data_IF_338259129907
#
_entry.id   IF_338259129907
#
_cell.length_a   1.000
_cell.length_b   1.000
_cell.length_c   1.000
_cell.angle_alpha   90.00
_cell.angle_beta   90.00
_cell.angle_gamma   90.00
#
_symmetry.space_group_name_H-M   'P 1'
#
loop_
_entity.id
_entity.type
_entity.pdbx_description
1 polymer ?
#
# COMPACT_ATOMS: atom_id res chain seq x y z
N UNK A 1 -34.74 -13.23 -78.36
CA UNK A 1 -34.99 -14.49 -77.06
C UNK A 1 -34.29 -14.97 -75.71
N UNK A 2 -34.74 -14.27 -74.87
CA UNK A 2 -33.86 -14.07 -73.60
C UNK A 2 -34.51 -15.38 -72.81
N UNK A 3 -33.77 -15.70 -72.22
CA UNK A 3 -34.23 -16.79 -70.72
C UNK A 3 -33.45 -15.67 -69.84
N UNK A 4 -34.30 -15.35 -68.55
CA UNK A 4 -34.28 -15.17 -67.14
C UNK A 4 -33.36 -15.97 -66.37
N UNK A 5 -32.39 -15.42 -65.93
CA UNK A 5 -31.38 -15.44 -64.84
C UNK A 5 -32.24 -15.67 -63.27
N UNK A 6 -32.66 -16.45 -63.00
CA UNK A 6 -32.85 -16.56 -61.53
C UNK A 6 -31.85 -16.54 -60.59
N UNK A 7 -31.76 -14.97 -59.97
CA UNK A 7 -30.97 -14.53 -58.68
C UNK A 7 -31.37 -15.62 -57.58
N UNK A 8 -30.80 -16.83 -57.15
CA UNK A 8 -31.35 -17.66 -55.57
C UNK A 8 -30.50 -16.42 -54.75
N UNK A 9 -31.36 -15.92 -53.77
CA UNK A 9 -30.69 -15.37 -52.59
C UNK A 9 -30.22 -16.10 -51.61
N UNK A 10 -29.43 -15.84 -51.25
CA UNK A 10 -29.26 -17.22 -49.90
C UNK A 10 -28.81 -16.60 -48.88
N UNK A 11 -30.09 -16.26 -48.26
CA UNK A 11 -30.30 -16.01 -47.15
C UNK A 11 -29.20 -16.75 -45.98
N UNK A 12 -28.14 -16.36 -45.25
CA UNK A 12 -27.09 -16.37 -44.68
C UNK A 12 -27.94 -16.06 -42.96
N UNK A 13 -28.30 -17.28 -42.31
CA UNK A 13 -28.57 -16.35 -41.13
C UNK A 13 -27.48 -16.81 -40.37
N UNK A 14 -27.13 -15.57 -39.83
CA UNK A 14 -26.21 -15.52 -38.81
C UNK A 14 -26.45 -15.56 -37.09
N UNK A 15 -26.42 -16.72 -36.90
CA UNK A 15 -26.81 -17.06 -35.42
C UNK A 15 -25.73 -16.68 -34.44
N UNK A 16 -25.94 -15.40 -33.82
CA UNK A 16 -25.20 -14.32 -32.91
C UNK A 16 -25.57 -15.15 -31.74
N UNK A 17 -24.95 -16.53 -31.30
CA UNK A 17 -24.96 -16.66 -30.11
C UNK A 17 -24.32 -15.79 -29.10
N UNK A 18 -25.40 -14.98 -28.38
CA UNK A 18 -24.59 -14.32 -27.37
C UNK A 18 -24.89 -14.95 -25.80
N UNK A 19 -23.31 -15.25 -25.85
CA UNK A 19 -23.27 -15.72 -24.58
C UNK A 19 -23.47 -14.48 -23.31
N UNK A 20 -24.24 -14.33 -22.62
CA UNK A 20 -24.89 -14.19 -21.65
C UNK A 20 -23.90 -14.78 -20.46
N UNK A 21 -22.98 -14.04 -20.53
CA UNK A 21 -22.43 -14.52 -19.09
C UNK A 21 -22.87 -13.83 -17.54
N UNK A 22 -23.14 -14.21 -16.69
CA UNK A 22 -23.75 -13.68 -15.87
C UNK A 22 -22.31 -12.44 -15.39
N UNK A 23 -22.91 -11.47 -14.53
CA UNK A 23 -22.38 -10.57 -14.23
C UNK A 23 -21.94 -10.95 -13.18
N UNK A 24 -20.10 -11.21 -13.27
CA UNK A 24 -20.05 -11.72 -11.86
C UNK A 24 -19.97 -10.65 -10.71
N UNK A 25 -20.70 -11.36 -9.52
CA UNK A 25 -21.15 -10.50 -8.65
C UNK A 25 -19.36 -10.70 -8.17
N UNK A 26 -18.78 -9.61 -8.15
CA UNK A 26 -18.09 -9.20 -7.05
C UNK A 26 -18.37 -9.37 -5.68
N UNK A 27 -18.36 -10.77 -5.45
CA UNK A 27 -18.20 -10.78 -3.92
C UNK A 27 -17.11 -10.09 -2.87
N UNK A 28 -17.74 -9.01 -2.66
CA UNK A 28 -17.89 -7.66 -1.33
C UNK A 28 -16.68 -8.42 -0.61
N UNK A 29 -15.39 -9.34 -0.86
CA UNK A 29 -15.07 -9.42 0.45
C UNK A 29 -14.66 -8.60 0.90
N UNK A 30 -14.99 -8.57 2.80
CA UNK A 30 -14.46 -7.02 3.47
C UNK A 30 -13.19 -7.14 3.09
N UNK A 31 -12.72 -5.77 2.58
CA UNK A 31 -11.28 -5.79 2.38
C UNK A 31 -11.03 -5.15 3.92
N UNK A 32 -9.76 -6.41 4.45
CA UNK A 32 -9.60 -6.42 5.81
C UNK A 32 -8.08 -6.06 5.63
N UNK A 33 -7.64 -5.34 4.15
CA UNK A 33 -5.99 -5.60 3.82
C UNK A 33 -5.99 -4.16 3.61
N UNK A 34 -5.52 -3.71 4.73
CA UNK A 34 -4.98 -2.06 4.23
C UNK A 34 -2.86 -2.53 3.35
N UNK A 35 -3.25 -2.39 2.57
CA UNK A 35 -2.31 -2.21 1.64
C UNK A 35 -1.26 -1.06 1.85
N UNK A 36 -0.34 -1.36 2.32
CA UNK A 36 0.52 0.17 2.14
C UNK A 36 1.66 0.17 0.87
N UNK A 37 1.58 0.91 0.06
CA UNK A 37 1.85 0.59 -1.55
C UNK A 37 2.28 1.56 -1.76
N UNK A 38 4.17 1.85 -2.36
CA UNK A 38 4.64 2.90 -3.26
C UNK A 38 4.87 2.55 -4.45
N UNK A 39 4.60 3.33 -5.04
CA UNK A 39 4.89 2.94 -6.20
C UNK A 39 5.89 4.19 -7.31
N UNK A 40 6.83 3.84 -7.77
CA UNK A 40 7.60 5.17 -8.34
C UNK A 40 7.83 4.73 -9.78
N UNK A 41 7.87 5.20 -10.90
CA UNK A 41 8.00 5.14 -12.35
C UNK A 41 8.70 5.85 -13.39
N UNK A 42 9.69 5.99 -13.83
CA UNK A 42 10.10 6.96 -15.08
C UNK A 42 10.11 6.36 -16.60
N UNK A 43 9.77 7.01 -17.28
CA UNK A 43 10.46 7.08 -18.43
C UNK A 43 10.77 7.89 -19.27
N UNK A 44 11.30 9.49 -18.29
CA UNK A 44 11.38 10.98 -19.10
C UNK A 44 13.23 10.63 -19.18
N UNK A 45 13.76 10.93 -19.79
CA UNK A 45 15.18 11.23 -19.73
C UNK A 45 15.45 12.47 -19.07
N UNK A 46 16.40 12.37 -18.07
CA UNK A 46 16.82 12.94 -16.82
C UNK A 46 15.73 13.49 -15.67
N UNK A 47 14.65 12.64 -15.98
CA UNK A 47 13.74 12.47 -14.98
C UNK A 47 13.84 12.12 -13.33
N UNK A 48 12.53 12.30 -12.37
CA UNK A 48 12.44 11.79 -11.47
C UNK A 48 10.98 11.13 -10.99
N UNK A 49 10.82 10.03 -10.25
CA UNK A 49 10.17 9.66 -9.48
C UNK A 49 9.98 9.16 -8.53
N UNK A 50 9.69 9.77 -7.35
CA UNK A 50 9.34 9.40 -5.88
C UNK A 50 8.55 8.85 -5.41
N UNK A 51 7.63 8.18 -4.98
CA UNK A 51 6.94 7.73 -4.07
C UNK A 51 7.43 7.28 -2.49
N UNK A 52 6.00 7.60 -2.01
CA UNK A 52 6.23 7.41 -0.12
C UNK A 52 4.74 6.96 0.07
N UNK A 53 4.56 5.73 1.21
CA UNK A 53 3.81 5.64 1.77
C UNK A 53 4.20 5.04 3.30
N UNK A 54 2.82 5.35 4.71
CA UNK A 54 3.47 5.00 5.10
C UNK A 54 1.85 4.80 6.24
N UNK A 55 2.50 3.72 6.71
CA UNK A 55 1.33 3.13 7.71
C UNK A 55 1.68 2.61 8.99
N UNK A 56 0.01 3.22 10.04
CA UNK A 56 0.32 2.67 11.05
C UNK A 56 -1.19 1.64 11.55
N UNK A 57 -1.19 0.71 11.68
CA UNK A 57 -1.97 -0.44 11.94
C UNK A 57 -2.11 -0.82 12.95
N UNK A 58 -3.39 -1.08 13.70
CA UNK A 58 -3.69 -1.87 15.32
C UNK A 58 -5.30 -3.14 14.78
N UNK A 59 -4.93 -3.80 14.52
CA UNK A 59 -5.40 -5.58 14.91
C UNK A 59 -5.66 -5.99 15.99
N UNK A 60 -6.90 -6.61 16.07
CA UNK A 60 -7.31 -7.50 17.35
C UNK A 60 -6.62 -8.76 16.77
N UNK A 61 -6.73 -9.78 17.71
CA UNK A 61 -6.25 -11.27 17.81
C UNK A 61 -7.29 -11.84 17.55
N UNK A 62 -7.19 -12.77 17.05
CA UNK A 62 -8.72 -13.92 16.34
C UNK A 62 -8.77 -14.18 14.63
N UNK A 63 -8.19 -13.09 14.28
CA UNK A 63 -7.67 -12.56 13.08
C UNK A 63 -6.65 -13.39 12.46
N UNK A 64 -6.56 -13.66 10.81
CA UNK A 64 -5.47 -13.69 10.40
C UNK A 64 -4.89 -12.51 10.14
N UNK A 65 -3.36 -12.27 10.12
CA UNK A 65 -2.34 -11.02 9.84
C UNK A 65 -2.07 -11.44 8.52
N UNK A 66 -2.46 -10.57 8.10
CA UNK A 66 -1.48 -11.11 6.43
C UNK A 66 -1.42 -9.65 5.39
N UNK A 67 -1.18 -8.50 6.62
CA UNK A 67 -0.72 -7.75 5.65
C UNK A 67 0.09 -6.59 4.86
N UNK A 68 0.20 -6.38 3.60
CA UNK A 68 0.72 -6.15 2.57
C UNK A 68 1.73 -5.16 2.81
N UNK A 69 3.07 -4.48 2.47
CA UNK A 69 4.08 -3.66 2.40
C UNK A 69 4.94 -4.10 1.27
N UNK A 70 4.48 -2.93 0.24
CA UNK A 70 5.26 -3.10 -0.75
C UNK A 70 5.73 -1.78 -1.70
N UNK A 71 7.11 -2.11 -2.23
CA UNK A 71 7.83 -0.61 -2.84
C UNK A 71 8.39 -0.95 -3.80
N UNK A 72 7.67 -0.19 -5.17
CA UNK A 72 7.96 -0.72 -6.62
C UNK A 72 8.78 0.50 -7.45
N UNK A 73 9.95 -0.01 -7.72
CA UNK A 73 10.58 1.44 -8.44
C UNK A 73 11.05 1.11 -9.72
N UNK A 74 10.35 1.76 -11.20
CA UNK A 74 10.85 1.26 -12.01
C UNK A 74 11.42 2.63 -13.51
N UNK A 75 12.72 2.59 -14.07
CA UNK A 75 12.99 3.14 -14.78
C UNK A 75 13.34 2.73 -16.17
N UNK A 76 12.94 3.79 -17.43
CA UNK A 76 13.22 3.05 -18.67
C UNK A 76 13.86 4.94 -19.35
N UNK A 77 14.77 4.80 -19.63
CA UNK A 77 14.97 6.44 -19.75
C UNK A 77 16.73 6.72 -19.51
N UNK A 78 17.13 7.55 -19.92
CA UNK A 78 18.57 7.46 -20.04
C UNK A 78 18.83 8.73 -18.67
N UNK A 79 19.59 8.75 -17.57
CA UNK A 79 20.28 9.40 -16.25
C UNK A 79 18.41 10.03 -15.02
N UNK A 80 17.89 8.87 -15.22
CA UNK A 80 16.78 9.39 -14.41
C UNK A 80 16.90 8.45 -13.73
N UNK A 81 16.41 9.08 -12.54
CA UNK A 81 15.93 8.00 -11.18
C UNK A 81 14.64 8.09 -10.49
N UNK A 82 14.43 6.48 -9.88
CA UNK A 82 13.13 6.54 -9.14
C UNK A 82 13.61 5.72 -7.73
N UNK A 83 12.27 6.26 -7.02
CA UNK A 83 12.78 5.74 -5.40
C UNK A 83 11.05 5.37 -4.91
N UNK A 84 11.08 4.69 -5.00
CA UNK A 84 9.85 4.12 -3.70
C UNK A 84 10.36 3.30 -2.58
N UNK A 85 9.83 3.70 -1.47
CA UNK A 85 9.72 3.72 -0.07
C UNK A 85 8.15 3.42 0.45
N UNK A 86 8.35 2.03 1.22
CA UNK A 86 6.81 2.00 1.93
C UNK A 86 7.59 1.13 3.34
N UNK A 87 6.85 2.00 4.41
CA UNK A 87 6.99 2.12 5.78
C UNK A 87 5.40 1.21 6.03
N UNK A 88 5.42 0.47 7.17
CA UNK A 88 4.52 -0.40 7.52
C UNK A 88 4.57 -0.71 8.96
N UNK A 89 3.80 -0.31 9.77
CA UNK A 89 3.60 -0.62 11.56
C UNK A 89 2.66 -1.40 11.74
N UNK A 90 2.45 -2.31 12.79
CA UNK A 90 1.01 -3.08 12.57
C UNK A 90 1.56 -3.84 14.14
N UNK A 91 0.72 -3.12 14.48
CA UNK A 91 0.28 -3.86 16.15
C UNK A 91 -1.25 -5.14 16.22
N UNK A 92 -0.61 -5.96 16.69
CA UNK A 92 -1.30 -6.83 16.93
C UNK A 92 -1.67 -7.01 18.56
N UNK A 93 -3.12 -7.42 18.48
CA UNK A 93 -3.24 -7.76 20.40
C UNK A 93 -3.76 -9.17 20.52
N UNK A 94 -3.78 -9.62 21.53
CA UNK A 94 -4.38 -11.03 21.69
C UNK A 94 -3.97 -12.03 20.95
N UNK A 95 -4.05 -12.94 20.41
CA UNK A 95 -3.34 -14.29 20.20
C UNK A 95 -4.38 -14.34 18.27
N UNK A 96 -3.33 -13.89 17.66
CA UNK A 96 -3.98 -13.76 16.38
C UNK A 96 -3.93 -15.86 15.72
N UNK A 97 -4.48 -16.05 14.92
CA UNK A 97 -4.70 -17.37 14.70
C UNK A 97 -3.31 -17.43 13.42
N UNK A 98 -2.89 -16.62 12.81
CA UNK A 98 -1.73 -16.60 11.95
C UNK A 98 -1.27 -15.21 11.54
N UNK A 99 -0.16 -14.77 11.93
CA UNK A 99 0.58 -14.01 11.69
C UNK A 99 1.70 -14.44 10.30
N UNK A 100 1.19 -14.01 8.77
CA UNK A 100 2.12 -14.40 8.08
C UNK A 100 2.12 -13.19 6.98
N UNK A 101 2.59 -11.64 7.59
CA UNK A 101 2.64 -10.21 7.04
C UNK A 101 3.63 -11.07 5.64
N UNK A 102 3.71 -9.69 4.43
CA UNK A 102 4.17 -9.67 3.27
C UNK A 102 5.37 -8.57 3.36
N UNK A 103 6.11 -8.56 2.75
CA UNK A 103 7.14 -7.24 2.36
C UNK A 103 7.88 -7.09 1.62
N UNK A 104 7.66 -6.50 0.52
CA UNK A 104 8.25 -6.68 -0.89
C UNK A 104 8.94 -5.47 -1.49
N UNK A 105 10.02 -5.49 -1.80
CA UNK A 105 11.05 -4.42 -2.55
C UNK A 105 11.32 -4.80 -4.26
N UNK A 106 11.21 -3.97 -5.46
CA UNK A 106 11.20 -4.18 -6.41
C UNK A 106 11.84 -3.10 -7.11
N UNK A 107 12.82 -3.40 -7.80
CA UNK A 107 13.50 -2.20 -8.43
C UNK A 107 13.90 -2.57 -9.60
N UNK A 108 13.38 -2.05 -11.16
CA UNK A 108 13.86 -2.59 -11.91
C UNK A 108 14.40 -1.54 -13.27
N UNK A 109 14.69 -1.63 -13.45
CA UNK A 109 16.07 -1.12 -14.92
C UNK A 109 15.92 -1.42 -15.96
N UNK A 110 14.97 -1.11 -16.66
CA UNK A 110 14.84 -1.46 -18.17
C UNK A 110 15.62 -0.72 -19.47
N UNK A 111 16.65 -0.92 -20.19
CA UNK A 111 16.67 -0.54 -21.13
C UNK A 111 17.47 0.76 -20.54
N UNK A 112 18.37 1.05 -19.61
CA UNK A 112 18.36 2.21 -19.05
C UNK A 112 19.68 2.62 -19.28
N UNK A 113 20.34 3.99 -19.20
CA UNK A 113 21.70 4.64 -18.90
C UNK A 113 21.96 5.20 -17.94
N UNK A 114 22.93 4.93 -16.97
CA UNK A 114 23.20 5.80 -15.76
C UNK A 114 21.79 6.51 -15.19
N UNK A 115 21.17 5.33 -14.78
CA UNK A 115 19.67 5.65 -13.84
C UNK A 115 20.05 5.00 -12.74
N UNK A 116 19.49 5.57 -11.27
CA UNK A 116 19.18 4.89 -10.43
C UNK A 116 17.70 4.92 -9.95
N UNK A 117 17.68 3.59 -9.21
CA UNK A 117 16.47 2.57 -9.18
C UNK A 117 16.56 2.09 -8.03
N UNK A 118 15.32 2.98 -6.78
CA UNK A 118 15.49 2.21 -5.20
C UNK A 118 14.13 2.03 -5.21
N UNK A 119 13.90 0.53 -4.24
CA UNK A 119 13.00 0.34 -4.00
C UNK A 119 13.32 0.06 -2.30
N UNK A 120 12.39 0.51 -1.42
CA UNK A 120 12.62 0.18 0.04
C UNK A 120 11.32 -0.06 0.82
N UNK A 121 11.00 -1.37 1.18
CA UNK A 121 10.01 -2.08 2.37
C UNK A 121 10.99 -1.87 3.36
N UNK A 122 9.99 -1.96 4.69
CA UNK A 122 9.97 -1.73 5.88
C UNK A 122 8.86 -1.74 6.53
N UNK A 123 8.45 -3.45 7.31
CA UNK A 123 7.64 -3.99 7.74
C UNK A 123 7.85 -3.83 9.29
N UNK A 124 6.84 -3.74 10.06
CA UNK A 124 6.85 -4.09 11.58
C UNK A 124 6.03 -4.45 11.98
N UNK A 125 6.14 -5.69 12.43
CA UNK A 125 4.55 -6.16 13.33
C UNK A 125 5.26 -6.71 14.44
N UNK A 126 4.22 -6.38 15.22
CA UNK A 126 4.22 -6.53 17.08
C UNK A 126 3.02 -7.04 17.27
N UNK A 127 3.15 -8.32 18.01
CA UNK A 127 2.20 -8.61 18.41
C UNK A 127 2.36 -8.90 20.44
N UNK A 128 1.41 -8.41 20.51
CA UNK A 128 1.52 -8.09 22.26
C UNK A 128 0.23 -9.03 22.54
N UNK A 129 0.00 -9.89 24.26
CA UNK A 129 -0.87 -9.83 24.65
C UNK A 129 -2.46 -9.29 24.87
N UNK A 130 -2.06 -8.10 25.40
CA UNK A 130 -3.29 -7.09 25.59
C UNK A 130 -2.90 -5.75 24.49
N UNK A 131 -4.43 -5.14 24.43
CA UNK A 131 -4.49 -3.97 23.70
C UNK A 131 -3.40 -3.26 24.24
N UNK A 132 -2.80 -2.83 23.61
CA UNK A 132 -2.26 -1.15 23.55
C UNK A 132 -1.94 -0.28 22.26
N UNK A 133 -1.43 1.64 23.17
CA UNK A 133 -2.01 2.36 22.21
C UNK A 133 -0.85 2.62 22.26
N UNK A 134 0.25 3.57 21.38
CA UNK A 134 1.43 4.68 21.40
C UNK A 134 0.99 5.97 22.44
N UNK A 135 1.98 6.23 23.24
CA UNK A 135 2.49 7.15 24.18
C UNK A 135 1.91 8.39 23.20
N UNK A 136 1.77 9.62 23.50
CA UNK A 136 1.63 10.99 22.93
C UNK A 136 2.76 11.20 22.11
N UNK A 137 4.25 10.51 22.77
CA UNK A 137 5.67 10.70 22.23
C UNK A 137 5.73 10.07 21.83
N UNK A 138 5.58 8.73 21.70
CA UNK A 138 5.78 7.54 20.68
C UNK A 138 4.94 8.18 19.09
N UNK A 139 3.66 8.61 19.18
CA UNK A 139 2.92 9.10 17.92
C UNK A 139 3.70 10.23 17.42
N UNK A 140 4.46 11.57 18.33
CA UNK A 140 4.82 12.51 17.50
C UNK A 140 6.29 11.93 16.72
N UNK A 141 6.77 11.03 17.41
CA UNK A 141 8.35 10.55 17.13
C UNK A 141 7.97 9.62 15.85
N UNK A 142 6.32 9.02 15.58
CA UNK A 142 6.31 8.70 14.06
C UNK A 142 5.62 9.18 13.52
N UNK A 143 5.05 10.12 13.68
CA UNK A 143 4.81 11.63 12.82
C UNK A 143 5.97 12.35 12.49
N UNK A 144 7.05 12.39 13.05
CA UNK A 144 8.07 12.83 12.64
C UNK A 144 8.61 11.79 11.64
N UNK A 145 9.06 10.69 11.76
CA UNK A 145 9.42 9.70 10.95
C UNK A 145 9.00 9.70 9.63
N UNK A 146 7.85 9.71 9.50
CA UNK A 146 6.77 9.82 8.32
C UNK A 146 7.23 11.40 7.61
N UNK A 147 7.21 12.78 8.06
CA UNK A 147 7.69 13.53 7.78
C UNK A 147 9.23 13.64 6.95
N UNK A 148 10.07 13.05 8.24
CA UNK A 148 11.81 12.71 7.60
C UNK A 148 11.66 12.45 5.99
N UNK A 149 11.09 10.76 5.96
CA UNK A 149 10.79 10.36 4.94
C UNK A 149 10.51 10.54 3.66
N UNK A 150 8.94 11.58 4.26
CA UNK A 150 8.42 12.53 3.20
C UNK A 150 9.61 13.28 2.56
N UNK A 151 10.12 14.01 2.67
CA UNK A 151 11.14 15.36 2.58
C UNK A 151 12.34 14.41 1.76
N UNK A 152 12.44 13.30 1.94
CA UNK A 152 13.55 12.36 0.97
C UNK A 152 13.34 13.16 -0.58
N UNK A 153 11.91 13.11 -0.87
CA UNK A 153 11.41 13.82 -2.43
C UNK A 153 12.03 14.88 -2.64
N UNK A 154 12.17 16.03 -1.79
CA UNK A 154 12.59 17.28 -1.92
C UNK A 154 13.91 17.51 -1.66
N UNK A 155 15.08 16.61 -1.14
CA UNK A 155 16.15 16.43 -1.02
C UNK A 155 17.22 15.73 -1.98
N UNK A 156 16.28 14.82 -2.27
CA UNK A 156 17.14 14.04 -3.54
C UNK A 156 18.62 13.63 -3.04
N UNK A 157 18.79 13.24 -2.07
CA UNK A 157 20.37 13.11 -1.91
C UNK A 157 20.89 11.94 -2.32
N UNK A 158 22.28 11.92 -2.31
CA UNK A 158 22.88 10.73 -3.28
C UNK A 158 22.52 9.08 -2.17
N UNK A 159 22.63 8.35 -2.96
CA UNK A 159 22.22 6.59 -2.83
C UNK A 159 22.86 6.35 -1.46
N UNK A 160 23.66 6.71 -1.13
CA UNK A 160 24.20 6.28 0.56
C UNK A 160 23.87 6.86 1.34
N UNK A 161 23.73 8.16 1.34
CA UNK A 161 22.61 9.21 2.12
C UNK A 161 21.28 9.13 2.37
N UNK A 162 20.64 8.35 1.08
CA UNK A 162 19.27 7.70 0.90
C UNK A 162 19.25 6.74 2.22
N UNK A 163 20.11 5.90 1.89
CA UNK A 163 19.73 4.22 2.71
C UNK A 163 20.08 4.76 3.83
N UNK A 164 21.08 5.57 4.53
CA UNK A 164 21.21 5.80 5.90
C UNK A 164 20.19 7.08 6.37
N UNK A 165 19.07 7.38 5.89
CA UNK A 165 18.49 8.27 6.16
C UNK A 165 17.33 7.06 6.75
N UNK A 166 16.71 6.15 5.83
CA UNK A 166 16.00 5.03 5.89
C UNK A 166 16.63 4.04 7.45
N UNK A 167 17.48 3.80 7.24
CA UNK A 167 18.03 3.36 8.52
C UNK A 167 17.19 3.62 9.57
N UNK A 168 18.47 4.78 10.10
CA UNK A 168 17.69 5.88 11.01
C UNK A 168 16.28 5.95 11.56
N UNK A 169 15.58 5.87 10.22
CA UNK A 169 14.06 6.32 10.87
C UNK A 169 13.70 4.31 11.53
N UNK A 170 13.64 4.05 10.51
CA UNK A 170 13.89 2.11 10.91
C UNK A 170 14.60 2.32 12.37
N UNK A 171 15.51 2.17 12.68
CA UNK A 171 15.62 2.51 14.29
C UNK A 171 15.19 3.29 14.77
N UNK A 172 14.66 4.01 14.91
CA UNK A 172 13.71 5.34 15.32
C UNK A 172 11.71 4.54 15.58
N UNK A 173 11.81 3.75 14.75
CA UNK A 173 10.21 3.04 15.11
C UNK A 173 10.30 1.99 15.50
N UNK A 174 11.74 1.55 15.39
CA UNK A 174 11.93 0.24 16.24
C UNK A 174 12.03 0.37 17.56
N UNK A 175 12.71 1.89 18.01
CA UNK A 175 12.54 1.69 19.32
C UNK A 175 11.28 2.70 19.64
N UNK A 176 10.54 3.37 19.27
CA UNK A 176 9.23 3.36 19.61
C UNK A 176 7.79 2.46 19.89
N UNK A 177 8.33 0.98 19.05
CA UNK A 177 7.88 0.01 19.03
C UNK A 177 8.21 -0.75 20.60
N UNK A 178 9.13 -0.58 21.14
CA UNK A 178 9.80 -0.95 22.27
C UNK A 178 9.46 -0.27 23.28
N UNK A 179 9.68 1.11 23.43
CA UNK A 179 9.21 1.81 24.67
C UNK A 179 8.34 2.94 24.83
N UNK A 180 7.48 2.93 23.56
CA UNK A 180 6.46 3.73 23.20
C UNK A 180 5.00 3.05 23.32
N UNK A 181 4.69 1.97 24.02
CA UNK A 181 3.63 1.53 23.54
C UNK A 181 3.04 1.18 25.36
N UNK A 182 2.02 1.85 25.80
CA UNK A 182 1.42 1.64 26.97
C UNK A 182 -0.12 0.62 26.90
N UNK A 183 -0.28 -0.01 28.17
CA UNK A 183 -1.71 -0.65 28.10
C UNK A 183 -3.21 0.52 27.12
N UNK A 184 -3.79 0.03 26.54
CA UNK A 184 -5.47 0.66 26.13
C UNK A 184 -6.47 0.09 27.44
N UNK A 185 -6.67 1.61 28.17
CA UNK A 185 -8.06 1.48 28.93
C UNK A 185 -9.15 1.81 28.28
N UNK A 186 -10.16 1.33 29.25
CA UNK A 186 -11.87 1.18 28.56
C UNK A 186 -12.05 2.70 28.51
N UNK A 187 -11.93 3.88 29.01
CA UNK A 187 -11.77 5.22 28.99
C UNK A 187 -11.39 5.55 27.11
N UNK A 188 -10.24 4.93 26.45
CA UNK A 188 -9.53 4.94 25.17
C UNK A 188 -10.70 4.75 24.49
N UNK A 189 -11.56 3.68 24.73
CA UNK A 189 -13.04 3.66 23.68
C UNK A 189 -14.22 4.09 23.29
N UNK A 190 -14.04 5.29 24.33
CA UNK A 190 -15.20 6.08 23.78
C UNK A 190 -15.45 6.98 22.96
N UNK A 191 -13.93 7.74 22.62
CA UNK A 191 -13.76 8.85 21.48
C UNK A 191 -13.68 7.83 20.14
N UNK A 192 -13.30 6.91 20.15
CA UNK A 192 -13.41 6.30 18.83
C UNK A 192 -14.96 5.51 18.52
N UNK A 193 -15.87 5.32 19.39
CA UNK A 193 -17.04 5.26 19.50
C UNK A 193 -18.19 6.40 19.07
N UNK A 194 -17.75 7.33 19.28
CA UNK A 194 -18.33 9.11 19.28
C UNK A 194 -17.81 9.28 18.00
N UNK A 195 -16.75 8.92 17.37
CA UNK A 195 -16.33 9.53 15.93
C UNK A 195 -17.15 8.76 15.16
N UNK A 196 -16.97 7.10 15.39
CA UNK A 196 -17.91 6.89 14.46
C UNK A 196 -19.24 7.31 13.99
N UNK A 197 -19.94 7.27 15.64
CA UNK A 197 -21.58 7.92 15.41
C UNK A 197 -21.66 9.30 14.60
N UNK A 198 -20.76 10.12 15.11
CA UNK A 198 -20.73 11.57 13.86
C UNK A 198 -20.85 10.53 12.37
N UNK A 199 -19.94 10.42 12.30
CA UNK A 199 -19.38 10.03 10.79
C UNK A 199 -20.72 9.36 10.52
N UNK A 200 -21.47 8.55 10.68
CA UNK A 200 -22.95 7.57 10.63
C UNK A 200 -24.37 8.87 10.39
N UNK A 201 -23.82 9.62 11.57
CA UNK A 201 -25.20 10.71 11.42
C UNK A 201 -24.82 11.69 10.17
N UNK A 202 -23.46 11.95 9.66
CA UNK A 202 -23.17 12.68 8.40
C UNK A 202 -23.96 12.14 7.04
N UNK A 203 -23.74 11.02 6.95
CA UNK A 203 -24.16 10.22 5.73
C UNK A 203 -25.99 10.12 5.37
N UNK A 204 -26.79 10.43 6.63
CA UNK A 204 -28.61 10.32 6.70
C UNK A 204 -29.02 11.62 6.56
N UNK A 205 -27.78 12.66 6.29
CA UNK A 205 -28.91 13.92 6.09
C UNK A 205 -28.72 15.02 4.71
#
# INVERSE_FOLDING_TARGET
>A
MSPAARRLAAQVALLVLACVFPPATQANSPQRHQDNAATAVIEQDGGRAFDFAFEVLTQRGGEVVDNFNEAHAGARCTDCRATAIAFQVVLVSGSPDRVAPRNEAVAINLECTRCVVVAEARQFVRVVDEPVKFTDAGRAVLADVRRQLSALEVQDPPLADLHAAIEAQEARVRTVLNTELVPKTDSDAEPELLERRLLQDTELG
#
